data_IF_742901816588
#
_entry.id   IF_742901816588
#
_cell.length_a   1.000
_cell.length_b   1.000
_cell.length_c   1.000
_cell.angle_alpha   90.00
_cell.angle_beta   90.00
_cell.angle_gamma   90.00
#
_symmetry.space_group_name_H-M   'P 1'
#
loop_
_entity.id
_entity.type
_entity.pdbx_description
1 polymer ?
#
# COMPACT_ATOMS: atom_id res chain seq x y z
N UNK A 1 9.54 -29.83 -17.14
CA UNK A 1 9.25 -29.53 -15.43
C UNK A 1 9.19 -28.05 -15.54
N UNK A 2 7.98 -27.61 -14.78
CA UNK A 2 8.15 -25.71 -14.95
C UNK A 2 9.22 -25.46 -13.72
N UNK A 3 10.22 -24.73 -13.77
CA UNK A 3 11.56 -24.54 -12.89
C UNK A 3 11.36 -22.74 -12.43
N UNK A 4 10.79 -22.77 -11.02
CA UNK A 4 10.32 -21.36 -10.22
C UNK A 4 11.54 -21.15 -9.54
N UNK A 5 11.85 -19.81 -9.39
CA UNK A 5 13.04 -19.17 -8.37
C UNK A 5 11.99 -18.40 -7.20
N UNK A 6 12.61 -18.70 -5.80
CA UNK A 6 12.67 -18.10 -4.89
C UNK A 6 13.30 -17.01 -4.89
N UNK A 7 12.74 -15.79 -3.71
CA UNK A 7 13.39 -14.99 -4.08
C UNK A 7 13.87 -14.95 -2.68
N UNK A 8 15.27 -14.52 -2.49
CA UNK A 8 16.34 -14.89 -1.06
C UNK A 8 15.44 -13.45 0.09
N UNK A 9 15.25 -12.21 -0.74
CA UNK A 9 14.65 -11.25 0.24
C UNK A 9 13.31 -11.51 0.62
N UNK A 10 12.61 -11.96 0.15
CA UNK A 10 11.24 -12.04 0.76
C UNK A 10 10.29 -13.49 0.73
N UNK A 11 11.18 -14.64 0.05
CA UNK A 11 10.56 -15.63 -0.02
C UNK A 11 9.82 -15.99 -1.15
N UNK A 12 9.16 -14.80 -2.06
CA UNK A 12 8.28 -15.12 -2.90
C UNK A 12 8.58 -15.62 -3.70
N UNK A 13 7.41 -17.27 -4.34
CA UNK A 13 7.90 -18.23 -5.59
C UNK A 13 7.42 -17.60 -6.87
N UNK A 14 8.62 -17.25 -7.39
CA UNK A 14 8.88 -16.66 -8.74
C UNK A 14 8.30 -17.47 -10.50
N UNK A 15 8.41 -16.95 -11.24
CA UNK A 15 7.98 -17.72 -12.37
C UNK A 15 9.66 -17.36 -13.34
N UNK A 16 9.93 -18.59 -13.69
CA UNK A 16 10.88 -17.83 -14.97
C UNK A 16 10.94 -17.17 -15.99
N UNK A 17 10.99 -15.95 -15.53
CA UNK A 17 10.50 -14.88 -16.80
C UNK A 17 10.20 -13.56 -15.71
N UNK A 18 9.63 -13.61 -14.44
CA UNK A 18 9.24 -12.69 -13.43
C UNK A 18 10.36 -12.51 -12.43
N UNK A 19 10.37 -10.44 -12.38
CA UNK A 19 11.15 -10.03 -11.72
C UNK A 19 10.80 -10.29 -10.06
N UNK A 20 11.37 -9.78 -8.42
CA UNK A 20 10.95 -9.83 -7.86
C UNK A 20 11.08 -8.17 -7.47
N UNK A 21 10.09 -7.44 -7.11
CA UNK A 21 9.83 -6.37 -6.94
C UNK A 21 9.59 -5.82 -5.18
N UNK A 22 10.27 -6.70 -4.09
CA UNK A 22 9.44 -6.59 -2.75
C UNK A 22 10.03 -5.67 -2.39
N UNK A 23 11.55 -4.53 -2.83
CA UNK A 23 11.77 -3.39 -2.41
C UNK A 23 11.36 -2.56 -2.70
N UNK A 24 10.81 -2.14 -4.52
CA UNK A 24 10.29 -1.15 -4.49
C UNK A 24 8.34 -1.15 -3.99
N UNK A 25 8.12 -2.35 -3.50
CA UNK A 25 6.32 -2.63 -2.84
C UNK A 25 7.07 -1.91 -1.46
N UNK A 26 7.92 -2.74 -1.11
CA UNK A 26 8.18 -2.23 0.33
C UNK A 26 8.76 -0.57 0.64
N UNK A 27 9.22 -0.07 -0.41
CA UNK A 27 9.53 1.74 -0.64
C UNK A 27 7.52 2.35 -0.63
N UNK A 28 7.22 1.78 -1.88
CA UNK A 28 5.78 2.13 -1.40
C UNK A 28 4.91 2.10 -0.72
N UNK A 29 5.37 1.09 0.02
CA UNK A 29 4.40 1.21 1.00
C UNK A 29 4.83 2.03 2.63
N UNK A 30 6.32 2.02 2.55
CA UNK A 30 6.36 3.17 3.79
C UNK A 30 5.95 4.62 3.63
N UNK A 31 6.05 4.65 1.78
CA UNK A 31 5.66 6.54 1.49
C UNK A 31 4.17 6.05 1.77
N UNK A 32 3.48 5.07 1.29
CA UNK A 32 1.70 5.09 1.84
C UNK A 32 1.50 5.37 2.87
N UNK A 33 2.48 4.78 4.13
CA UNK A 33 1.81 4.48 5.31
C UNK A 33 2.61 5.87 5.76
N UNK A 34 3.62 6.80 5.06
CA UNK A 34 3.86 7.59 6.14
C UNK A 34 3.28 9.25 5.48
N UNK A 35 1.93 9.14 4.22
CA UNK A 35 1.74 9.73 3.74
C UNK A 35 0.49 10.04 4.72
N UNK A 36 -0.55 9.41 4.67
CA UNK A 36 -1.72 8.78 4.71
C UNK A 36 -1.83 7.96 6.39
N UNK A 37 -0.84 7.74 7.24
CA UNK A 37 -1.39 7.78 8.60
C UNK A 37 -0.62 8.14 9.55
N UNK A 38 -1.22 9.00 10.12
CA UNK A 38 -0.53 9.70 11.21
C UNK A 38 -0.86 8.88 12.67
N UNK A 39 -0.08 9.21 13.63
CA UNK A 39 0.02 8.67 14.75
C UNK A 39 -0.40 9.78 15.82
N UNK A 40 -1.39 9.35 16.43
CA UNK A 40 -1.79 10.40 17.48
C UNK A 40 -0.85 10.06 18.81
N UNK A 41 0.10 10.48 19.61
CA UNK A 41 0.75 9.93 20.91
C UNK A 41 -0.12 10.20 22.13
N UNK A 42 -1.24 10.90 22.22
CA UNK A 42 -2.31 10.95 23.39
C UNK A 42 -2.78 9.60 23.52
N UNK A 43 -3.72 9.30 21.87
CA UNK A 43 -4.60 7.96 22.34
C UNK A 43 -3.88 6.86 21.71
N UNK A 44 -3.17 6.19 21.43
CA UNK A 44 -2.65 5.13 20.59
C UNK A 44 -3.44 4.89 19.36
N UNK A 45 -3.43 5.41 18.60
CA UNK A 45 -4.55 5.12 17.37
C UNK A 45 -4.00 6.24 16.31
N UNK A 46 -4.07 5.74 15.27
CA UNK A 46 -3.97 5.67 13.66
C UNK A 46 -4.89 6.46 13.11
N UNK A 47 -4.75 7.29 12.46
CA UNK A 47 -5.64 8.69 12.06
C UNK A 47 -5.13 8.13 10.75
N UNK A 48 -6.20 7.92 9.60
CA UNK A 48 -6.22 7.97 8.43
C UNK A 48 -6.08 9.57 7.76
N UNK A 49 -5.18 10.11 7.16
CA UNK A 49 -5.53 11.01 6.19
C UNK A 49 -5.24 10.82 4.80
N UNK A 50 -6.37 10.68 4.43
CA UNK A 50 -6.82 10.77 2.93
C UNK A 50 -6.73 12.25 2.13
N UNK A 51 -5.88 12.65 1.33
CA UNK A 51 -5.61 13.54 0.49
C UNK A 51 -7.14 13.99 -0.13
N UNK A 52 -7.95 15.15 -0.14
CA UNK A 52 -9.20 15.15 -0.34
C UNK A 52 -9.30 15.50 -1.54
N UNK A 53 -8.98 14.46 -2.63
CA UNK A 53 -9.63 14.67 -4.17
C UNK A 53 -11.17 15.01 -3.32
N UNK A 54 -11.37 15.80 -3.87
CA UNK A 54 -13.08 16.31 -4.73
C UNK A 54 -13.96 15.36 -4.25
N UNK A 55 -14.39 15.17 -3.23
CA UNK A 55 -15.47 14.75 -3.39
C UNK A 55 -16.85 15.00 -4.79
N UNK A 56 -16.63 14.41 -5.70
CA UNK A 56 -17.62 14.83 -6.48
C UNK A 56 -18.92 14.16 -6.17
N UNK A 57 -19.59 15.10 -4.95
CA UNK A 57 -21.11 14.60 -4.16
C UNK A 57 -22.04 14.60 -5.64
N UNK A 58 -22.59 13.90 -6.08
CA UNK A 58 -23.61 14.01 -6.91
C UNK A 58 -24.99 14.47 -6.31
N UNK A 59 -24.86 15.37 -6.37
CA UNK A 59 -26.04 16.06 -5.57
C UNK A 59 -27.55 15.70 -5.89
N UNK A 60 -27.77 14.81 -5.95
CA UNK A 60 -29.03 13.63 -6.06
C UNK A 60 -29.49 13.29 -4.94
N UNK A 61 -30.45 14.77 -4.60
CA UNK A 61 -30.88 14.99 -2.88
C UNK A 61 -31.13 13.82 -1.91
N UNK A 62 -30.55 14.36 -0.83
CA UNK A 62 -30.77 14.03 0.71
C UNK A 62 -31.79 14.71 1.48
N UNK A 63 -33.15 14.44 1.73
CA UNK A 63 -34.14 15.24 2.05
C UNK A 63 -33.70 16.16 3.03
#
# INVERSE_FOLDING_TARGET
MAFYKICPDCGATLDPGEKCDCWEEAEKKQEFFSRHLKMEPKARQLAFAFDSGEVRCESKSCC
#
